data_IF_848335065863
#
_entry.id   IF_848335065863
#
_cell.length_a   1.000
_cell.length_b   1.000
_cell.length_c   1.000
_cell.angle_alpha   90.00
_cell.angle_beta   90.00
_cell.angle_gamma   90.00
#
_symmetry.space_group_name_H-M   'P 1'
#
loop_
_entity.id
_entity.type
_entity.pdbx_description
1 polymer ?
#
# COMPACT_ATOMS: atom_id res chain seq x y z
N UNK A 1 -2.18 7.16 -1.57
CA UNK A 1 -2.87 6.73 -3.07
C UNK A 1 -2.45 7.42 -4.16
N UNK A 2 -2.53 8.80 -4.24
CA UNK A 2 -2.23 9.84 -5.71
C UNK A 2 -0.58 9.79 -5.56
N UNK A 3 -0.09 9.51 -4.41
CA UNK A 3 1.41 9.71 -4.59
C UNK A 3 2.23 8.48 -4.91
N UNK A 4 1.31 7.08 -4.75
CA UNK A 4 2.13 6.01 -5.18
C UNK A 4 1.98 6.09 -6.81
N UNK A 5 0.89 6.71 -7.53
CA UNK A 5 0.49 6.64 -8.88
C UNK A 5 1.95 7.98 -9.42
N UNK A 6 1.69 8.56 -8.56
CA UNK A 6 2.54 9.89 -9.27
C UNK A 6 4.31 9.24 -9.63
N UNK A 7 4.98 8.69 -8.30
CA UNK A 7 5.71 7.88 -8.25
C UNK A 7 6.06 6.26 -9.21
N UNK A 8 5.04 6.19 -9.76
CA UNK A 8 4.94 4.82 -10.98
C UNK A 8 4.87 3.51 -9.98
N UNK A 9 4.81 3.57 -8.26
CA UNK A 9 5.18 2.55 -7.65
C UNK A 9 3.69 1.28 -7.84
N UNK A 10 2.51 2.55 -8.56
CA UNK A 10 1.70 1.64 -8.87
C UNK A 10 0.76 2.54 -10.50
N UNK A 11 0.60 1.56 -11.37
CA UNK A 11 -0.43 1.55 -12.25
C UNK A 11 -1.49 2.24 -12.20
N UNK A 12 -2.41 2.66 -12.87
CA UNK A 12 -3.82 2.80 -12.97
C UNK A 12 -4.13 2.77 -13.97
N UNK A 13 -4.76 1.72 -14.89
CA UNK A 13 -5.55 1.64 -16.44
C UNK A 13 -6.99 1.86 -15.54
N UNK A 14 -7.85 3.38 -15.70
CA UNK A 14 -9.15 3.34 -15.59
C UNK A 14 -9.37 4.87 -16.12
N UNK A 15 -10.92 4.89 -16.55
CA UNK A 15 -11.29 6.18 -16.98
C UNK A 15 -11.78 7.16 -15.78
N UNK A 16 -11.72 8.71 -16.24
CA UNK A 16 -11.30 9.51 -14.91
C UNK A 16 -12.74 9.38 -14.02
N UNK A 17 -13.42 8.45 -14.46
CA UNK A 17 -15.16 8.78 -13.40
C UNK A 17 -14.70 7.33 -12.64
N UNK A 18 -13.89 6.97 -13.03
CA UNK A 18 -13.50 5.65 -11.77
C UNK A 18 -12.08 5.48 -11.17
N UNK A 19 -10.94 6.40 -11.86
CA UNK A 19 -10.02 6.80 -11.54
C UNK A 19 -9.63 6.51 -10.03
N UNK A 20 -10.25 7.25 -9.23
CA UNK A 20 -9.81 7.64 -8.12
C UNK A 20 -10.06 6.05 -6.76
N UNK A 21 -11.08 5.37 -7.06
CA UNK A 21 -11.55 3.82 -6.57
C UNK A 21 -10.44 2.75 -7.41
N UNK A 22 -10.61 3.04 -8.59
CA UNK A 22 -9.61 1.96 -8.88
C UNK A 22 -7.99 2.24 -8.57
N UNK A 23 -7.11 3.66 -8.40
CA UNK A 23 -6.11 3.46 -7.42
C UNK A 23 -6.29 3.17 -5.55
N UNK A 24 -6.99 3.42 -5.34
CA UNK A 24 -7.31 2.65 -4.30
C UNK A 24 -6.95 1.06 -4.24
N UNK A 25 -7.68 0.58 -4.96
CA UNK A 25 -8.01 -1.09 -5.09
C UNK A 25 -6.64 -0.93 -5.45
N UNK A 26 -5.81 -0.72 -6.68
CA UNK A 26 -4.49 -1.19 -7.07
C UNK A 26 -3.27 -0.55 -5.89
N UNK A 27 -3.43 0.39 -5.22
CA UNK A 27 -2.32 0.34 -4.04
C UNK A 27 -2.92 -0.78 -2.99
N UNK A 28 -4.39 -0.77 -2.69
CA UNK A 28 -4.64 -1.83 -1.79
C UNK A 28 -3.84 -3.54 -2.12
N UNK A 29 -4.53 -4.07 -3.30
CA UNK A 29 -4.05 -5.31 -3.94
C UNK A 29 -2.54 -5.17 -4.15
N UNK A 30 -1.91 -4.57 -4.57
CA UNK A 30 -0.01 -4.53 -5.21
C UNK A 30 0.32 -4.07 -4.26
N UNK A 31 0.20 -3.13 -3.28
CA UNK A 31 1.43 -3.02 -2.54
C UNK A 31 0.84 -3.17 -0.84
N UNK A 32 0.06 -2.90 -0.40
CA UNK A 32 -0.58 -3.20 1.29
C UNK A 32 -0.84 -4.37 1.20
N UNK A 33 -1.49 -5.48 0.45
CA UNK A 33 -1.83 -6.74 0.67
C UNK A 33 -0.62 -7.65 0.96
N UNK A 34 0.33 -7.22 0.16
CA UNK A 34 1.39 -8.54 0.13
C UNK A 34 2.72 -7.94 1.02
N UNK A 35 2.95 -6.23 1.43
CA UNK A 35 3.24 -6.33 2.58
C UNK A 35 2.81 -6.72 3.97
N UNK A 36 1.96 -6.75 4.26
CA UNK A 36 0.87 -7.09 5.09
C UNK A 36 0.87 -9.26 5.58
N UNK A 37 0.48 -9.43 4.10
CA UNK A 37 -0.06 -11.00 4.16
C UNK A 37 1.46 -11.89 3.97
N UNK A 38 1.98 -11.14 3.17
CA UNK A 38 3.54 -12.07 2.44
C UNK A 38 4.49 -11.99 3.34
N UNK A 39 4.59 -10.90 3.76
CA UNK A 39 6.07 -10.38 4.17
C UNK A 39 6.29 -9.65 5.23
N UNK A 40 5.14 -9.63 5.90
CA UNK A 40 5.01 -9.05 7.24
C UNK A 40 5.26 -7.96 8.07
N UNK A 41 6.15 -7.26 6.96
CA UNK A 41 6.92 -5.52 6.68
C UNK A 41 6.18 -4.50 7.35
N UNK A 42 4.31 -4.67 7.42
CA UNK A 42 3.53 -3.62 8.33
C UNK A 42 2.43 -4.62 8.67
N UNK A 43 1.58 -3.80 9.82
CA UNK A 43 0.33 -4.16 10.43
C UNK A 43 -0.36 -2.99 10.02
N UNK A 44 -1.91 -3.95 10.17
CA UNK A 44 -2.92 -2.65 10.14
C UNK A 44 -4.21 -3.02 11.16
N UNK A 45 -4.03 -1.92 11.67
CA UNK A 45 -5.05 -1.57 13.06
C UNK A 45 -6.44 -1.01 12.30
N UNK A 46 -7.49 -1.67 12.28
CA UNK A 46 -8.85 -0.87 11.97
C UNK A 46 -9.62 -0.45 12.71
N UNK A 47 -9.45 1.31 12.82
CA UNK A 47 -10.25 2.30 13.56
C UNK A 47 -11.31 2.83 13.28
N UNK A 48 -12.44 2.53 13.35
CA UNK A 48 -13.75 2.67 12.30
C UNK A 48 -13.80 2.21 11.09
N UNK A 49 -13.70 2.91 10.25
CA UNK A 49 -13.97 3.01 8.83
C UNK A 49 -12.48 3.03 8.29
N UNK A 50 -11.70 3.41 8.84
CA UNK A 50 -10.06 3.87 8.71
C UNK A 50 -9.40 3.14 9.10
N UNK A 51 -8.79 2.79 8.07
CA UNK A 51 -7.30 1.67 8.60
C UNK A 51 -5.77 2.54 8.49
N UNK A 52 -5.14 2.03 9.83
CA UNK A 52 -4.10 2.58 10.20
C UNK A 52 -2.95 1.53 10.06
N UNK A 53 -1.58 1.96 9.06
CA UNK A 53 -1.06 1.09 8.61
C UNK A 53 0.11 1.50 9.53
N UNK A 54 1.12 0.72 10.29
CA UNK A 54 2.21 0.82 10.83
C UNK A 54 3.55 -0.49 10.27
N UNK A 55 4.57 0.09 10.25
CA UNK A 55 5.93 -0.84 9.85
C UNK A 55 6.15 -1.38 11.23
N UNK A 56 6.13 -2.83 11.07
CA UNK A 56 6.67 -3.62 11.90
C UNK A 56 8.29 -3.72 12.08
N UNK A 57 8.88 -4.07 13.29
CA UNK A 57 10.67 -3.94 12.92
C UNK A 57 11.14 -5.01 12.11
N UNK A 58 10.31 -6.20 11.75
CA UNK A 58 10.65 -6.97 10.45
C UNK A 58 10.99 -6.01 8.79
N UNK A 59 9.88 -5.12 8.64
CA UNK A 59 9.95 -4.19 7.81
C UNK A 59 10.60 -3.14 7.88
N UNK A 60 11.12 -2.47 8.79
CA UNK A 60 11.97 -1.81 8.74
C UNK A 60 13.35 -2.00 8.76
N UNK A 61 13.84 -3.40 9.62
CA UNK A 61 15.15 -4.07 9.37
C UNK A 61 15.44 -4.35 7.57
N UNK A 62 14.11 -5.13 6.83
CA UNK A 62 14.34 -5.19 5.80
C UNK A 62 14.57 -3.95 4.83
N UNK A 63 13.94 -3.12 4.73
CA UNK A 63 14.19 -1.59 4.88
C UNK A 63 15.41 -0.88 4.65
N UNK A 64 16.41 -1.27 5.67
CA UNK A 64 17.73 -0.83 5.65
C UNK A 64 18.72 -2.09 5.09
N UNK A 65 18.39 -3.13 4.36
CA UNK A 65 19.29 -3.89 3.85
C UNK A 65 19.14 -3.77 2.11
N UNK A 66 17.79 -3.10 2.12
CA UNK A 66 17.46 -3.21 0.64
C UNK A 66 17.66 -1.72 -0.46
N UNK A 67 18.14 -0.58 0.66
CA UNK A 67 18.59 0.67 0.07
C UNK A 67 20.04 0.49 -0.37
#
# INVERSE_FOLDING_TARGET
>A
AQIAEDQEIITVNAEEANHSQARFASLDKNIILPLERDWKFIEIEKIGRNRWIKITQEGRDAAEFLI
#
